data_IF_880042124243
#
_entry.id   IF_880042124243
#
_cell.length_a   1.000
_cell.length_b   1.000
_cell.length_c   1.000
_cell.angle_alpha   90.00
_cell.angle_beta   90.00
_cell.angle_gamma   90.00
#
_symmetry.space_group_name_H-M   'P 1'
#
loop_
_entity.id
_entity.type
_entity.pdbx_description
1 polymer ?
#
# COMPACT_ATOMS: atom_id res chain seq x y z
N UNK A 1 5.89 13.80 20.80
CA UNK A 1 7.25 12.89 20.23
C UNK A 1 6.54 12.06 18.59
N UNK A 2 7.41 12.12 17.45
CA UNK A 2 6.51 11.85 16.58
C UNK A 2 7.27 10.40 16.36
N UNK A 3 6.48 9.50 16.22
CA UNK A 3 6.77 7.76 16.38
C UNK A 3 6.27 7.65 14.58
N UNK A 4 7.61 7.02 13.70
CA UNK A 4 7.49 6.22 12.45
C UNK A 4 7.50 4.62 12.75
N UNK A 5 6.55 4.10 12.57
CA UNK A 5 6.93 2.42 11.96
C UNK A 5 6.84 2.39 10.99
N UNK A 6 7.70 1.02 10.33
CA UNK A 6 8.22 0.53 9.47
C UNK A 6 7.95 -1.10 9.44
N UNK A 7 6.73 -1.34 8.65
CA UNK A 7 5.96 -2.54 8.61
C UNK A 7 7.02 -3.44 7.60
N UNK A 8 7.18 -4.63 8.10
CA UNK A 8 7.98 -5.76 7.19
C UNK A 8 6.72 -6.65 7.01
N UNK A 9 7.03 -7.11 5.64
CA UNK A 9 5.91 -7.53 4.51
C UNK A 9 6.92 -8.83 4.07
N UNK A 10 6.23 -9.93 3.99
CA UNK A 10 6.85 -11.06 3.19
C UNK A 10 5.34 -10.83 2.23
N UNK A 11 5.50 -10.05 0.68
CA UNK A 11 4.19 -9.73 -0.04
C UNK A 11 4.34 -11.35 -0.60
N UNK A 12 3.31 -11.99 -1.00
CA UNK A 12 2.78 -13.08 -2.41
C UNK A 12 2.06 -12.32 -3.90
N UNK A 13 2.27 -12.88 -4.39
CA UNK A 13 1.27 -12.94 -5.63
C UNK A 13 -0.51 -12.57 -5.28
N UNK A 14 -0.75 -12.61 -4.19
CA UNK A 14 -2.15 -12.49 -4.40
C UNK A 14 -1.92 -11.27 -3.07
N UNK A 15 -3.07 -10.26 -4.35
CA UNK A 15 -3.13 -8.99 -3.60
C UNK A 15 -4.33 -8.70 -2.01
N UNK A 16 -5.33 -9.50 -2.13
CA UNK A 16 -6.24 -9.37 -1.18
C UNK A 16 -5.45 -10.11 0.20
N UNK A 17 -4.63 -11.22 -0.04
CA UNK A 17 -4.02 -11.75 1.22
C UNK A 17 -2.96 -10.91 1.70
N UNK A 18 -2.20 -10.01 1.07
CA UNK A 18 -1.62 -9.07 1.32
C UNK A 18 -1.53 -7.78 1.76
N UNK A 19 -2.80 -7.24 1.09
CA UNK A 19 -3.71 -6.29 2.03
C UNK A 19 -4.06 -7.43 3.70
N UNK A 20 -4.60 -7.55 3.41
CA UNK A 20 -5.32 -8.21 4.88
C UNK A 20 -3.85 -8.30 5.97
N UNK A 21 -3.04 -8.74 5.79
CA UNK A 21 -1.76 -8.70 6.43
C UNK A 21 -1.44 -7.08 6.61
N UNK A 22 -0.97 -6.46 5.82
CA UNK A 22 -0.82 -5.29 5.76
C UNK A 22 -1.67 -4.53 6.76
N UNK A 23 -2.71 -4.64 6.99
CA UNK A 23 -3.55 -4.24 7.67
C UNK A 23 -3.41 -4.45 9.21
N UNK A 24 -3.40 -6.01 9.45
CA UNK A 24 -3.37 -6.20 10.65
C UNK A 24 -2.21 -5.69 11.29
N UNK A 25 -0.78 -5.16 10.62
CA UNK A 25 0.08 -4.89 10.61
C UNK A 25 0.25 -3.51 11.00
N UNK A 26 -0.93 -2.73 10.00
CA UNK A 26 -1.24 -1.27 10.33
C UNK A 26 -1.73 -1.12 11.70
N UNK A 27 -2.73 -1.93 11.92
CA UNK A 27 -3.57 -1.85 13.39
C UNK A 27 -3.02 -1.93 14.58
N UNK A 28 -1.61 -2.87 14.36
CA UNK A 28 -0.64 -3.14 15.54
C UNK A 28 0.53 -1.92 15.76
N UNK A 29 1.00 -1.25 14.71
CA UNK A 29 1.54 -0.08 14.68
C UNK A 29 0.22 1.29 15.04
N UNK A 30 -0.54 1.53 14.77
CA UNK A 30 -1.40 2.40 15.71
C UNK A 30 -2.03 2.01 16.76
N UNK A 31 -1.84 0.99 17.33
CA UNK A 31 -1.81 0.45 18.91
C UNK A 31 -0.66 1.02 19.30
N UNK A 32 0.58 1.18 18.91
CA UNK A 32 1.61 1.35 19.48
C UNK A 32 2.32 3.04 19.52
N UNK A 33 0.60 4.06 18.82
CA UNK A 33 0.44 4.94 18.44
C UNK A 33 2.00 6.02 17.73
N UNK A 34 1.86 5.00 16.49
CA UNK A 34 2.79 5.79 15.45
C UNK A 34 2.40 6.76 14.75
N UNK A 35 2.77 7.94 14.49
CA UNK A 35 1.95 8.87 13.63
C UNK A 35 2.65 8.60 11.99
N UNK A 36 3.51 7.98 11.36
CA UNK A 36 3.51 7.84 10.35
C UNK A 36 4.40 6.60 10.25
N UNK A 37 3.30 5.49 9.07
CA UNK A 37 3.51 4.27 8.64
C UNK A 37 4.12 3.96 7.28
N UNK A 38 5.10 3.08 7.16
CA UNK A 38 6.15 3.11 6.47
C UNK A 38 5.93 1.63 5.56
N UNK A 39 5.14 1.35 5.01
CA UNK A 39 5.17 0.36 3.97
C UNK A 39 6.16 -0.28 2.96
N UNK A 40 6.52 -1.63 3.05
CA UNK A 40 7.87 -1.74 1.94
C UNK A 40 7.58 -1.68 0.53
N UNK A 41 8.54 -1.67 -0.17
CA UNK A 41 8.72 -2.27 -1.63
C UNK A 41 7.89 -2.90 -2.33
N UNK A 42 6.80 -2.58 -3.30
CA UNK A 42 5.83 -4.22 -3.89
C UNK A 42 5.03 -4.37 -2.81
N UNK A 43 4.47 -3.32 -1.98
CA UNK A 43 4.21 -4.24 -0.92
C UNK A 43 2.63 -4.65 -1.22
N UNK A 44 2.00 -4.58 -1.95
CA UNK A 44 0.61 -4.88 -2.38
C UNK A 44 0.83 -6.39 -3.43
N UNK A 45 1.90 -6.84 -4.12
CA UNK A 45 2.32 -7.68 -4.75
C UNK A 45 3.50 -7.84 -5.59
N UNK A 46 3.90 -9.47 -5.54
CA UNK A 46 5.12 -9.70 -5.50
C UNK A 46 5.29 -10.60 -6.42
N UNK A 47 5.56 -10.57 -8.00
CA UNK A 47 5.35 -11.66 -9.05
C UNK A 47 6.94 -11.34 -9.70
N UNK A 48 7.12 -12.54 -10.59
CA UNK A 48 8.24 -12.93 -11.53
C UNK A 48 7.54 -13.06 -12.86
N UNK A 49 6.51 -12.73 -13.16
CA UNK A 49 5.76 -13.02 -14.43
C UNK A 49 4.88 -11.60 -14.70
N UNK A 50 6.01 -10.81 -15.70
CA UNK A 50 5.46 -9.97 -16.22
C UNK A 50 4.40 -9.76 -16.84
N UNK A 51 3.67 -10.81 -17.94
CA UNK A 51 2.81 -10.84 -18.13
C UNK A 51 1.51 -10.88 -17.53
N UNK A 52 1.29 -11.52 -16.36
CA UNK A 52 0.27 -11.46 -15.26
C UNK A 52 0.57 -10.68 -14.12
N UNK A 53 1.48 -10.07 -14.36
CA UNK A 53 1.23 -8.35 -14.06
C UNK A 53 0.34 -7.44 -14.82
N UNK A 54 0.72 -7.05 -15.73
CA UNK A 54 0.17 -6.62 -17.08
C UNK A 54 -1.26 -6.84 -17.03
N UNK A 55 -1.54 -8.36 -16.43
CA UNK A 55 -2.92 -8.79 -16.74
C UNK A 55 -3.65 -8.43 -15.37
N UNK A 56 -3.16 -8.04 -14.22
CA UNK A 56 -3.87 -8.37 -13.32
C UNK A 56 -3.71 -6.93 -12.69
N UNK A 57 -2.84 -6.09 -12.43
CA UNK A 57 -2.47 -4.50 -12.19
C UNK A 57 -3.78 -3.72 -12.58
N UNK A 58 -4.02 -3.20 -11.55
CA UNK A 58 -4.83 -2.05 -11.65
C UNK A 58 -4.12 -1.12 -11.83
N UNK A 59 -5.35 0.30 -12.21
CA UNK A 59 -4.94 1.71 -11.89
C UNK A 59 -4.84 2.25 -10.48
N UNK A 60 -4.51 3.23 -10.24
CA UNK A 60 -4.21 3.94 -9.35
C UNK A 60 -5.72 4.10 -8.53
N UNK A 61 -6.83 4.65 -9.40
CA UNK A 61 -8.43 4.79 -8.99
C UNK A 61 -9.21 3.68 -8.60
N UNK A 62 -8.28 2.65 -9.00
CA UNK A 62 -9.21 0.94 -9.27
C UNK A 62 -8.33 -0.18 -8.01
N UNK A 63 -7.36 0.42 -7.91
CA UNK A 63 -6.19 -0.46 -7.08
C UNK A 63 -6.94 -1.10 -5.70
N UNK A 64 -7.64 -2.24 -5.38
CA UNK A 64 -7.62 -2.43 -4.10
C UNK A 64 -6.79 -2.09 -3.02
N UNK A 65 -5.51 -2.52 -3.01
CA UNK A 65 -4.96 -2.56 -2.09
C UNK A 65 -4.62 -1.21 -1.78
N UNK A 66 -4.45 -0.17 -2.53
CA UNK A 66 -4.42 1.39 -2.67
C UNK A 66 -5.44 2.11 -1.82
N UNK A 67 -7.05 1.34 -2.28
CA UNK A 67 -8.30 1.78 -1.53
C UNK A 67 -8.18 1.46 -0.23
N UNK A 68 -7.85 0.23 -0.03
CA UNK A 68 -7.87 -0.05 1.22
C UNK A 68 -7.05 0.56 2.60
N UNK A 69 -5.51 0.73 2.02
CA UNK A 69 -4.58 1.42 2.60
C UNK A 69 -5.18 3.05 2.99
N UNK A 70 -6.02 3.83 1.97
CA UNK A 70 -6.68 5.18 1.99
C UNK A 70 -7.77 4.93 3.18
N UNK A 71 -8.37 3.85 3.12
CA UNK A 71 -9.47 3.84 4.26
C UNK A 71 -8.71 3.89 5.69
N UNK A 72 -7.93 2.73 5.45
CA UNK A 72 -7.35 2.82 7.20
C UNK A 72 -6.24 4.37 7.39
N UNK A 73 -5.91 5.37 6.71
CA UNK A 73 -5.16 6.21 6.92
C UNK A 73 -6.41 7.43 7.14
N UNK A 74 -7.69 7.56 6.78
CA UNK A 74 -8.44 7.80 7.02
C UNK A 74 -9.09 7.26 8.29
N UNK A 75 -9.15 6.04 8.61
CA UNK A 75 -9.86 5.31 9.82
C UNK A 75 -9.18 6.33 10.97
N UNK A 76 -7.92 5.63 11.21
CA UNK A 76 -7.13 6.25 12.32
C UNK A 76 -6.43 7.36 12.66
N UNK A 77 -6.54 8.27 11.39
CA UNK A 77 -5.64 9.49 11.48
C UNK A 77 -4.36 9.79 11.00
N UNK A 78 -3.96 8.31 10.45
CA UNK A 78 -2.43 8.53 10.14
C UNK A 78 -1.97 8.63 8.85
N UNK A 79 -0.72 9.40 8.67
CA UNK A 79 -0.14 9.42 7.53
C UNK A 79 0.65 8.19 7.04
N UNK A 80 0.44 7.78 6.09
CA UNK A 80 1.27 6.48 5.57
C UNK A 80 1.86 6.33 4.40
N UNK A 81 3.41 6.17 3.97
CA UNK A 81 3.79 5.81 2.74
C UNK A 81 4.29 4.32 2.51
N UNK A 82 3.26 4.31 1.18
CA UNK A 82 3.74 2.91 1.03
C UNK A 82 4.87 3.20 0.00
N UNK A 83 5.77 2.08 0.25
CA UNK A 83 6.87 1.97 -0.27
C UNK A 83 6.92 1.73 -1.76
N UNK A 84 6.26 1.08 -2.45
CA UNK A 84 5.46 1.08 -3.53
C UNK A 84 4.92 -0.19 -3.99
N UNK A 85 3.88 0.71 -4.83
CA UNK A 85 3.22 -0.34 -5.52
C UNK A 85 3.46 -0.67 -7.37
N UNK A 86 2.96 -1.59 -7.43
CA UNK A 86 2.78 -1.76 -9.10
C UNK A 86 1.47 -1.68 -9.76
N UNK A 87 1.07 0.02 -10.19
CA UNK A 87 0.10 0.00 -10.86
C UNK A 87 0.19 0.14 -12.60
N UNK A 88 -1.12 -0.51 -13.32
CA UNK A 88 -1.35 -0.15 -14.31
C UNK A 88 -1.39 1.39 -15.31
N UNK A 89 -0.55 1.85 -15.60
CA UNK A 89 -1.03 2.97 -16.83
C UNK A 89 -1.93 2.73 -18.37
N UNK A 90 -2.80 3.49 -18.96
CA UNK A 90 -3.34 2.65 -19.79
C UNK A 90 -3.41 1.00 -20.08
N UNK A 91 -2.82 0.78 -21.43
CA UNK A 91 -3.18 -0.65 -21.79
C UNK A 91 -2.33 -1.61 -21.42
N UNK A 92 -0.77 -0.97 -21.70
CA UNK A 92 0.17 -2.33 -21.61
C UNK A 92 1.66 -1.58 -20.68
N UNK A 93 1.17 -0.74 -20.07
CA UNK A 93 2.42 -0.18 -18.86
C UNK A 93 2.52 -0.23 -17.43
N UNK A 94 3.04 -0.71 -17.29
CA UNK A 94 3.24 -0.92 -15.70
C UNK A 94 4.21 0.68 -14.73
N UNK A 95 4.00 0.83 -13.43
CA UNK A 95 4.72 1.66 -13.16
C UNK A 95 4.97 0.95 -11.92
N UNK A 96 6.30 1.26 -11.40
CA UNK A 96 6.23 1.39 -9.62
C UNK A 96 6.21 2.84 -9.06
N UNK A 97 5.28 2.56 -8.00
CA UNK A 97 5.25 4.25 -7.56
C UNK A 97 5.13 4.56 -6.08
N UNK A 98 5.78 5.18 -5.41
CA UNK A 98 5.57 5.28 -3.58
C UNK A 98 4.37 6.41 -4.06
N UNK A 99 3.67 5.98 -2.85
CA UNK A 99 2.68 7.08 -2.83
C UNK A 99 2.30 7.37 -1.19
N UNK A 100 1.85 8.26 -0.72
CA UNK A 100 2.16 9.02 0.37
C UNK A 100 0.79 9.40 1.04
N UNK A 101 0.36 8.77 1.33
CA UNK A 101 -1.66 9.12 1.93
C UNK A 101 -1.74 9.98 3.18
N UNK A 102 -2.51 11.25 3.23
CA UNK A 102 -3.20 11.63 4.48
C UNK A 102 -3.38 11.51 5.60
N UNK A 103 -3.84 11.79 6.76
CA UNK A 103 -4.97 11.35 7.52
C UNK A 103 -5.87 11.57 7.36
N UNK A 104 -6.80 12.13 5.76
CA UNK A 104 -7.99 12.63 5.79
C UNK A 104 -7.96 11.71 4.64
N UNK A 105 -7.15 10.14 4.47
CA UNK A 105 -7.11 9.13 3.20
C UNK A 105 -6.81 10.10 1.65
N UNK A 106 -5.94 11.03 1.69
CA UNK A 106 -5.97 12.09 0.03
C UNK A 106 -4.50 11.64 -0.10
N UNK A 107 -4.38 11.69 -1.29
CA UNK A 107 -3.19 11.01 -1.48
C UNK A 107 -2.61 12.51 -1.85
N UNK A 108 -0.63 12.19 -1.46
CA UNK A 108 -0.14 13.89 -1.30
C UNK A 108 0.87 14.05 -2.45
N UNK A 109 1.36 12.82 -2.46
CA UNK A 109 2.30 12.06 -3.72
C UNK A 109 2.45 11.59 -4.16
#
# INVERSE_FOLDING_TARGET
MFRVSCIQLCSSDNVEYNLKKTKQLILKAVKQKANFILTPEVSSKISLDKKKLLKTAKSMDRDSYLLGIKELAKKYKKWILIGSLILKIGKNKLVNRSILISPNGKIKC
#
